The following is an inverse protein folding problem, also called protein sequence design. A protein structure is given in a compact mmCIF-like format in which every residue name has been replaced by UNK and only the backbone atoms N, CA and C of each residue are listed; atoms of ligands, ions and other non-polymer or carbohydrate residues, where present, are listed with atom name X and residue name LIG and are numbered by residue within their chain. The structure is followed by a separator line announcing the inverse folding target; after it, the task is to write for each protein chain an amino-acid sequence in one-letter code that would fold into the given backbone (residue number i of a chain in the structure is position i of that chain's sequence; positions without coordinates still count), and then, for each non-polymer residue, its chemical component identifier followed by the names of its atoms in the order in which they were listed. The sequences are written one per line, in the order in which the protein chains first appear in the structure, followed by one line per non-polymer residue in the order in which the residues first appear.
data_IF_281087949770
#
_entry.id   IF_281087949770
#
_cell.length_a   1.000
_cell.length_b   1.000
_cell.length_c   1.000
_cell.angle_alpha   90.00
_cell.angle_beta   90.00
_cell.angle_gamma   90.00
#
_symmetry.space_group_name_H-M   'P 1'
#
loop_
_entity.id
_entity.type
_entity.pdbx_description
1 polymer ?
#
# COMPACT_ATOMS: atom_id res chain seq x y z
N UNK A 1 -21.17 -1.96 -15.09
CA UNK A 1 -20.52 -1.47 -14.09
C UNK A 1 -20.54 -0.35 -13.62
N UNK A 2 -20.81 0.00 -12.14
CA UNK A 2 -20.63 1.46 -11.49
C UNK A 2 -19.58 2.18 -11.46
N UNK A 3 -19.12 3.37 -11.41
CA UNK A 3 -18.18 4.04 -10.88
C UNK A 3 -18.10 4.29 -9.96
N UNK A 4 -17.27 4.90 -9.36
CA UNK A 4 -16.78 5.26 -7.96
C UNK A 4 -16.15 6.43 -8.27
N UNK A 5 -17.42 7.91 -7.80
CA UNK A 5 -16.31 8.58 -7.67
C UNK A 5 -15.44 9.16 -6.81
N UNK A 6 -14.46 8.87 -6.78
CA UNK A 6 -13.09 8.74 -5.95
C UNK A 6 -12.82 10.64 -5.90
N UNK A 7 -13.68 11.44 -6.48
CA UNK A 7 -13.00 13.17 -6.67
C UNK A 7 -12.74 13.77 -5.50
N UNK A 8 -14.15 13.55 -4.61
CA UNK A 8 -13.82 13.83 -2.82
C UNK A 8 -12.48 13.68 -1.83
N UNK A 9 -12.16 12.14 -2.13
CA UNK A 9 -11.32 11.59 -1.48
C UNK A 9 -9.73 12.19 -1.98
N UNK A 10 -9.52 12.32 -3.30
CA UNK A 10 -8.63 13.00 -3.77
C UNK A 10 -8.30 14.44 -3.71
N UNK A 11 -9.39 15.11 -3.71
CA UNK A 11 -9.40 16.78 -2.94
C UNK A 11 -8.81 16.17 -1.40
N UNK A 12 -9.53 15.93 -0.76
CA UNK A 12 -9.19 15.86 0.74
C UNK A 12 -7.83 14.97 1.31
N UNK A 13 -6.92 14.75 0.31
CA UNK A 13 -5.85 13.76 0.31
C UNK A 13 -4.77 14.55 -1.07
N UNK A 14 -4.29 15.64 -0.45
CA UNK A 14 -3.66 16.63 -1.72
C UNK A 14 -1.89 15.65 -1.86
N UNK A 15 -1.78 15.57 -2.62
CA UNK A 15 -0.70 14.79 -3.07
C UNK A 15 -0.58 13.03 -2.94
N UNK A 16 -2.04 13.12 -2.42
CA UNK A 16 -2.45 11.18 -2.08
C UNK A 16 -2.79 10.62 -3.54
N UNK A 17 -3.44 11.38 -4.44
CA UNK A 17 -3.70 11.02 -5.57
C UNK A 17 -3.00 10.68 -6.37
N UNK A 18 -1.81 10.58 -6.28
CA UNK A 18 -0.38 10.14 -7.34
C UNK A 18 -0.62 8.48 -6.39
N UNK A 19 -0.95 8.28 -5.63
CA UNK A 19 -0.71 7.01 -5.19
C UNK A 19 -1.76 6.37 -6.20
N UNK A 20 -3.15 6.68 -5.76
CA UNK A 20 -4.27 6.27 -6.62
C UNK A 20 -3.99 5.77 -7.81
N UNK A 21 -3.55 6.60 -8.54
CA UNK A 21 -2.68 6.35 -10.31
C UNK A 21 -1.97 5.88 -10.49
N UNK A 22 -0.57 5.67 -9.51
CA UNK A 22 0.30 4.66 -9.74
C UNK A 22 -0.09 2.76 -9.16
N UNK A 23 -1.25 2.73 -8.51
CA UNK A 23 -2.07 1.68 -8.90
C UNK A 23 -2.96 1.03 -9.38
N UNK A 24 -3.77 2.45 -10.32
CA UNK A 24 -3.94 2.04 -11.14
C UNK A 24 -3.64 1.38 -12.41
N UNK A 25 -2.58 2.29 -12.75
CA UNK A 25 -1.21 2.41 -13.50
C UNK A 25 -0.81 1.05 -13.37
N UNK A 26 -0.51 0.37 -12.19
CA UNK A 26 0.01 -1.09 -11.84
C UNK A 26 -0.69 -2.06 -12.28
N UNK A 27 -2.10 -2.11 -11.71
CA UNK A 27 -3.35 -2.90 -11.94
C UNK A 27 -3.79 -3.31 -13.52
N UNK A 28 -3.39 -2.04 -14.15
CA UNK A 28 -3.94 -1.96 -15.62
C UNK A 28 -2.02 -2.62 -16.55
N UNK A 29 -1.00 -2.72 -15.78
CA UNK A 29 -0.58 -3.46 -16.54
C UNK A 29 -0.40 -4.97 -17.09
N UNK A 30 -1.46 -5.67 -15.79
CA UNK A 30 -2.00 -6.79 -16.82
C UNK A 30 -1.41 -8.03 -15.39
N UNK A 31 -0.72 -7.85 -14.65
CA UNK A 31 0.09 -8.96 -13.83
C UNK A 31 -0.90 -8.68 -12.44
N UNK A 32 -1.35 -7.37 -12.62
CA UNK A 32 -1.75 -6.27 -10.99
C UNK A 32 -2.36 -6.97 -10.29
N UNK A 33 -2.61 -8.14 -10.62
CA UNK A 33 -3.84 -8.92 -9.36
C UNK A 33 -2.98 -9.56 -8.27
N UNK A 34 -1.45 -9.64 -8.08
CA UNK A 34 -1.23 -10.31 -6.98
C UNK A 34 0.45 -9.79 -6.55
N UNK A 35 0.02 -9.84 -4.83
CA UNK A 35 -1.26 -10.27 -4.03
C UNK A 35 -2.13 -8.82 -3.93
N UNK A 36 -3.41 -9.33 -3.77
CA UNK A 36 -4.64 -8.56 -3.54
C UNK A 36 -4.21 -7.46 -2.51
N UNK A 37 -4.57 -6.19 -2.58
CA UNK A 37 -4.16 -5.07 -1.33
C UNK A 37 -5.90 -4.35 -1.55
N UNK A 38 -5.80 -3.58 -0.17
CA UNK A 38 -6.47 -2.42 0.00
C UNK A 38 -5.72 -1.30 0.21
N UNK A 39 -6.12 -0.26 -0.10
CA UNK A 39 -5.56 1.19 0.10
C UNK A 39 -6.76 1.86 1.14
N UNK A 40 -6.65 2.06 2.63
CA UNK A 40 -7.65 2.62 3.22
C UNK A 40 -7.49 3.82 3.80
N UNK A 41 -8.32 4.73 3.92
CA UNK A 41 -8.15 6.09 3.97
C UNK A 41 -8.57 5.49 5.87
N UNK A 42 -8.32 5.59 6.94
CA UNK A 42 -8.82 5.58 8.11
C UNK A 42 -9.24 6.98 8.68
N UNK A 43 -8.21 8.02 8.71
CA UNK A 43 -8.89 9.11 8.87
C UNK A 43 -8.14 10.36 8.61
N UNK A 44 -8.60 11.43 8.43
CA UNK A 44 -7.49 13.19 7.77
C UNK A 44 -6.55 12.71 6.90
N UNK A 45 -5.68 12.05 7.86
CA UNK A 45 -3.80 12.03 7.51
C UNK A 45 -3.45 10.96 7.89
N UNK A 46 -4.42 9.91 8.08
CA UNK A 46 -3.67 8.35 8.81
C UNK A 46 -4.43 7.38 6.77
N UNK A 47 -3.38 6.66 7.03
CA UNK A 47 -3.49 5.72 5.79
C UNK A 47 -3.17 4.02 5.92
N UNK A 48 -3.93 3.69 5.71
CA UNK A 48 -3.27 2.04 5.50
C UNK A 48 -3.55 0.96 4.05
N UNK A 49 -2.41 0.17 3.77
CA UNK A 49 -2.38 -0.77 3.23
C UNK A 49 -2.42 -2.29 3.98
N UNK A 50 -3.49 -2.96 2.96
CA UNK A 50 -3.40 -3.76 3.85
C UNK A 50 -3.03 -4.95 2.49
N UNK A 51 -2.58 -6.04 3.03
CA UNK A 51 -1.99 -7.20 1.78
C UNK A 51 -2.23 -8.45 2.07
N UNK A 52 -2.93 -8.89 1.64
CA UNK A 52 -3.14 -10.35 1.42
C UNK A 52 -1.84 -11.37 1.08
N UNK A 53 -1.36 -11.58 2.28
CA UNK A 53 -0.14 -12.76 1.85
C UNK A 53 -0.28 -13.77 3.20
N UNK A 54 -1.23 -14.43 3.12
CA UNK A 54 -1.53 -15.75 3.09
C UNK A 54 -0.61 -17.03 3.07
N UNK A 55 0.06 -17.64 3.86
CA UNK A 55 0.76 -18.69 3.82
C UNK A 55 2.77 -17.83 3.97
N UNK A 56 2.85 -16.83 3.92
CA UNK A 56 4.16 -16.35 4.38
C UNK A 56 4.40 -15.65 5.78
N UNK A 57 5.45 -16.25 5.86
CA UNK A 57 5.95 -16.14 7.74
C UNK A 57 6.65 -14.65 7.34
N UNK A 58 6.47 -14.05 8.57
CA UNK A 58 7.08 -12.66 8.94
C UNK A 58 8.22 -12.45 7.97
N UNK A 59 9.30 -13.61 8.78
CA UNK A 59 10.51 -13.30 8.18
C UNK A 59 10.85 -13.65 6.06
N UNK A 60 9.68 -13.87 5.94
CA UNK A 60 9.85 -13.56 4.44
C UNK A 60 9.12 -12.93 3.82
N UNK A 61 8.85 -11.63 4.60
CA UNK A 61 8.29 -10.24 3.99
C UNK A 61 9.38 -9.42 4.25
N UNK A 62 9.40 -8.22 3.40
CA UNK A 62 10.66 -7.14 3.55
C UNK A 62 10.11 -6.09 3.34
N UNK A 63 9.82 -5.10 3.45
CA UNK A 63 9.61 -3.01 3.21
C UNK A 63 10.49 -2.87 3.33
N UNK A 64 10.49 -1.34 2.34
CA UNK A 64 11.79 -0.71 2.23
C UNK A 64 11.22 0.38 1.65
N UNK A 65 11.66 1.44 2.17
CA UNK A 65 11.29 2.77 1.64
C UNK A 65 12.39 3.57 0.66
N UNK A 66 12.53 4.14 -0.02
CA UNK A 66 13.29 5.11 -0.84
C UNK A 66 12.66 5.88 -1.69
N UNK A 67 12.82 7.21 -1.56
CA UNK A 67 12.51 8.20 -2.25
C UNK A 67 10.89 8.12 -2.65
N UNK A 68 10.58 8.43 -1.44
CA UNK A 68 9.09 8.20 -1.86
C UNK A 68 8.25 6.80 -2.22
N UNK A 69 9.57 5.99 -2.38
CA UNK A 69 8.60 4.52 -3.00
C UNK A 69 8.70 3.64 -1.87
N UNK A 70 7.51 2.51 -1.67
CA UNK A 70 7.58 1.59 -0.73
C UNK A 70 7.64 0.51 -1.76
N UNK A 71 8.23 -0.20 -0.97
CA UNK A 71 8.85 -1.67 -1.63
C UNK A 71 8.21 -2.86 -1.20
N UNK A 72 7.27 -3.69 -1.42
CA UNK A 72 6.66 -5.06 -0.37
C UNK A 72 7.49 -5.95 -0.99
N UNK A 73 8.12 -7.01 -0.55
CA UNK A 73 8.66 -8.31 -1.31
C UNK A 73 8.21 -8.91 -0.63
N UNK A 74 7.92 -10.24 -0.65
CA UNK A 74 7.78 -11.25 -0.51
C UNK A 74 8.54 -12.83 -1.17
N UNK A 75 8.82 -13.53 -0.38
CA UNK A 75 9.93 -14.89 -1.21
C UNK A 75 9.70 -15.83 0.09
N UNK A 76 9.23 -17.23 -0.94
CA UNK A 76 9.49 -18.13 0.60
C UNK A 76 10.86 -18.60 0.41
N UNK A 77 10.94 -18.80 1.47
CA UNK A 77 12.53 -19.51 1.34
C UNK A 77 12.85 -20.71 1.67
N UNK A 78 11.87 -21.58 1.37
CA UNK A 78 12.16 -22.94 1.22
C UNK A 78 11.65 -22.99 -0.29
N UNK A 79 12.13 -24.24 -0.59
CA UNK A 79 11.64 -24.46 -2.01
C UNK A 79 10.98 -25.14 -1.68
N UNK A 80 9.71 -24.90 -2.73
CA UNK A 80 8.35 -25.36 -3.08
C UNK A 80 8.35 -26.82 -3.04
N UNK A 81 7.77 -27.59 -1.88
CA UNK A 81 6.84 -29.16 -1.75
C UNK A 81 6.65 -29.50 -3.11
N UNK A 82 6.43 -30.32 -3.48
CA UNK A 82 5.98 -30.98 -4.63
C UNK A 82 4.31 -30.97 -4.21
N UNK A 83 3.44 -30.38 -4.49
CA UNK A 83 1.84 -31.07 -4.41
C UNK A 83 1.19 -31.40 -5.93
N UNK A 84 0.01 -32.40 -5.36
CA UNK A 84 -0.57 -32.41 -6.59
C UNK A 84 -1.97 -31.90 -6.04
N UNK A 85 -2.64 -30.63 -6.64
CA UNK A 85 -3.79 -29.83 -6.21
C UNK A 85 -4.74 -30.89 -7.43
N UNK A 86 -6.08 -30.72 -6.69
CA UNK A 86 -7.14 -31.05 -7.71
C UNK A 86 -7.89 -29.65 -7.90
N UNK A 87 -7.15 -28.63 -6.85
CA UNK A 87 -8.19 -26.86 -7.63
C UNK A 87 -7.20 -26.28 -6.78
N UNK A 88 -6.68 -25.53 -7.52
CA UNK A 88 -5.55 -24.12 -6.63
C UNK A 88 -5.93 -22.90 -6.97
N UNK A 89 -6.56 -22.58 -5.70
CA UNK A 89 -7.33 -21.27 -6.09
C UNK A 89 -6.75 -20.09 -5.17
N UNK A 90 -5.47 -20.85 -4.36
CA UNK A 90 -4.16 -19.31 -3.65
C UNK A 90 -2.94 -19.60 -4.58
N UNK A 91 -2.69 -18.81 -4.58
CA UNK A 91 -1.23 -18.55 -5.49
C UNK A 91 -0.50 -17.99 -4.17
N UNK A 92 0.74 -18.76 -4.29
CA UNK A 92 2.01 -18.76 -2.75
C UNK A 92 3.20 -18.40 -3.32
N UNK A 93 3.23 -17.26 -4.49
CA UNK A 93 4.39 -16.92 -5.47
C UNK A 93 5.23 -15.56 -4.63
N UNK A 94 6.25 -15.44 -4.98
CA UNK A 94 7.10 -14.96 -4.97
C UNK A 94 6.89 -13.45 -5.56
N UNK A 95 6.41 -11.98 -4.76
CA UNK A 95 6.07 -11.06 -5.49
C UNK A 95 6.73 -9.79 -4.56
N UNK A 96 6.53 -8.83 -5.92
CA UNK A 96 7.60 -7.00 -5.24
C UNK A 96 5.94 -6.00 -6.24
N UNK A 97 5.82 -5.84 -4.82
CA UNK A 97 5.10 -4.32 -5.22
C UNK A 97 5.24 -3.58 -4.59
N UNK A 98 5.13 -2.32 -5.86
CA UNK A 98 5.68 -0.95 -5.39
C UNK A 98 4.47 0.18 -5.04
N UNK A 99 4.87 0.96 -4.51
CA UNK A 99 3.78 2.03 -4.85
C UNK A 99 4.17 3.47 -3.83
N UNK A 100 3.63 4.32 -4.92
CA UNK A 100 4.66 5.36 -4.77
C UNK A 100 3.61 6.06 -4.14
N UNK A 101 4.82 6.72 -2.81
CA UNK A 101 3.77 7.56 -1.72
C UNK A 101 3.87 8.86 -2.39
N UNK A 102 2.90 10.13 -1.85
CA UNK A 102 2.94 11.41 -1.67
C UNK A 102 4.23 11.61 -1.06
N UNK A 103 4.35 13.20 -1.04
CA UNK A 103 5.15 14.15 -0.29
C UNK A 103 4.29 13.99 1.08
N UNK A 104 5.52 13.69 2.40
CA UNK A 104 4.90 14.28 3.69
C UNK A 104 4.10 12.72 4.18
N UNK A 105 4.37 11.70 3.41
CA UNK A 105 3.85 10.40 3.95
C UNK A 105 5.24 9.91 4.77
N UNK A 106 4.54 9.33 6.16
CA UNK A 106 5.49 8.66 6.36
C UNK A 106 5.19 7.35 6.99
N UNK A 107 5.92 6.43 6.87
CA UNK A 107 5.58 4.82 7.17
C UNK A 107 5.48 5.13 8.63
N UNK A 108 4.87 4.91 9.43
CA UNK A 108 4.22 4.52 11.01
C UNK A 108 4.85 2.74 11.20
N UNK A 109 4.28 1.84 10.57
CA UNK A 109 4.64 0.59 11.55
C UNK A 109 4.07 -0.64 10.25
N UNK A 110 4.43 -1.07 10.46
CA UNK A 110 3.70 -2.90 9.91
C UNK A 110 3.65 -3.52 10.82
N UNK A 111 2.55 -4.29 10.47
CA UNK A 111 2.30 -5.86 10.94
C UNK A 111 1.72 -7.12 10.58
N UNK A 112 1.68 -8.09 10.78
CA UNK A 112 0.97 -9.32 10.07
C UNK A 112 0.27 -10.00 10.94
N UNK A 113 -0.75 -9.80 10.20
CA UNK A 113 -2.44 -10.45 11.52
C UNK A 113 -3.29 -10.98 10.48
N UNK A 114 -3.53 -11.85 10.83
CA UNK A 114 -5.22 -12.97 10.58
C UNK A 114 -4.42 -13.00 8.37
N UNK A 115 -3.28 -13.24 8.36
CA UNK A 115 -3.20 -13.41 6.97
C UNK A 115 -3.10 -11.91 6.03
N UNK A 116 -2.95 -10.70 6.68
CA UNK A 116 -2.83 -9.65 6.09
C UNK A 116 -1.47 -9.15 6.52
N UNK A 117 -1.07 -8.36 5.91
CA UNK A 117 0.24 -7.57 6.18
C UNK A 117 -0.25 -5.63 6.25
N UNK A 118 -0.54 -5.55 7.39
CA UNK A 118 -0.62 -3.47 7.39
C UNK A 118 -0.13 -3.02 7.44
N UNK A 119 0.37 -1.85 6.80
CA UNK A 119 1.30 -0.98 6.87
C UNK A 119 0.74 0.67 7.26
N UNK A 120 0.60 1.08 7.64
CA UNK A 120 0.05 2.16 8.74
C UNK A 120 1.13 3.88 8.69
N UNK A 121 0.56 4.75 7.57
CA UNK A 121 1.33 5.66 6.92
C UNK A 121 0.27 7.02 7.50
N UNK A 122 0.63 7.83 7.84
CA UNK A 122 0.67 9.35 8.29
C UNK A 122 1.22 10.27 7.75
N UNK A 123 0.71 11.11 7.17
CA UNK A 123 0.75 12.55 6.43
C UNK A 123 1.33 13.46 7.31
N UNK A 124 2.52 13.72 7.52
CA UNK A 124 2.46 15.07 8.39
C UNK A 124 3.36 16.20 7.64
N UNK A 125 2.52 16.98 7.34
CA UNK A 125 2.84 18.48 6.45
C UNK A 125 3.74 19.05 7.76
N UNK A 126 5.00 19.65 7.04
CA UNK A 126 5.84 20.65 8.06
C UNK A 126 5.06 21.72 8.44
N UNK A 127 5.44 22.35 9.52
CA UNK A 127 4.46 23.58 9.89
C UNK A 127 4.80 24.27 8.92
N UNK A 128 6.12 24.97 8.47
CA UNK A 128 6.34 25.74 7.63
C UNK A 128 5.73 26.02 6.40
N UNK A 129 4.72 24.57 6.06
CA UNK A 129 4.28 24.81 4.86
C UNK A 129 1.89 24.56 5.00
N UNK A 130 1.92 24.53 6.11
CA UNK A 130 0.81 24.74 6.92
C UNK A 130 0.24 25.84 6.38
N UNK A 131 -1.30 26.07 6.46
CA UNK A 131 -1.37 28.15 6.48
C UNK A 131 -1.41 28.85 7.64
N UNK A 132 -1.15 29.32 7.48
CA UNK A 132 -0.73 30.38 8.02
C UNK A 132 -1.39 31.86 8.54
N UNK A 133 -2.09 32.20 9.01
CA UNK A 133 -3.34 33.44 9.33
C UNK A 133 -2.10 34.83 9.71
N UNK A 134 -2.23 35.84 9.00
CA UNK A 134 -0.98 36.94 8.72
C UNK A 134 -1.97 37.56 9.36
N UNK A 135 -1.36 38.61 10.13
CA UNK A 135 -2.36 39.56 11.47
C UNK A 135 -2.22 40.88 10.54
N UNK A 136 -3.32 41.23 10.42
CA UNK A 136 -3.27 42.56 9.34
C UNK A 136 -3.10 44.03 10.89
N UNK A 137 -2.27 44.79 10.48
CA UNK A 137 -1.74 45.77 11.21
C UNK A 137 -1.95 47.17 10.72
#
# INVERSE_FOLDING_TARGET
MRNFDLSPLYRSAIGFDRLFNALEAGQSQGNGGYPPYNVELVDENHYRIAIAVAGFAEQELEITTQDNLLIVRGAHNNEPAEKTYLYQGIAERNFERKFQLAEHIQIKGAKLENGLLYIDMLRIVPETLKPRRIEIK
#
